data_IF_306549032944
#
_entry.id   IF_306549032944
#
_cell.length_a   1.000
_cell.length_b   1.000
_cell.length_c   1.000
_cell.angle_alpha   90.00
_cell.angle_beta   90.00
_cell.angle_gamma   90.00
#
_symmetry.space_group_name_H-M   'P 1'
#
loop_
_entity.id
_entity.type
_entity.pdbx_description
1 polymer ?
#
# COMPACT_ATOMS: atom_id res chain seq x y z
N UNK A 1 52.15 15.45 -11.11
CA UNK A 1 51.88 14.26 -10.54
C UNK A 1 50.78 13.87 -9.53
N UNK A 2 50.78 15.24 -8.44
CA UNK A 2 49.80 15.22 -7.24
C UNK A 2 48.10 15.26 -8.00
N UNK A 3 48.08 15.91 -8.55
CA UNK A 3 46.34 16.35 -9.40
C UNK A 3 46.19 15.19 -9.70
N UNK A 4 47.12 14.26 -10.87
CA UNK A 4 46.67 13.30 -12.29
C UNK A 4 46.61 12.27 -10.74
N UNK A 5 47.08 11.81 -9.62
CA UNK A 5 47.08 10.77 -8.36
C UNK A 5 45.52 11.16 -7.74
N UNK A 6 45.51 12.22 -7.55
CA UNK A 6 44.13 12.82 -6.69
C UNK A 6 42.99 12.22 -7.75
N UNK A 7 43.03 13.08 -8.84
CA UNK A 7 41.90 12.76 -9.77
C UNK A 7 42.00 10.93 -10.15
N UNK A 8 42.76 10.29 -10.05
CA UNK A 8 42.59 8.96 -10.65
C UNK A 8 42.26 8.33 -9.44
N UNK A 9 42.41 8.63 -8.14
CA UNK A 9 41.74 8.38 -6.28
C UNK A 9 40.37 8.17 -6.81
N UNK A 10 40.49 9.61 -7.20
CA UNK A 10 38.36 9.85 -7.17
C UNK A 10 37.67 9.23 -7.89
N UNK A 11 38.20 9.38 -9.09
CA UNK A 11 37.63 8.53 -10.20
C UNK A 11 37.14 6.44 -9.53
N UNK A 12 38.24 6.19 -8.88
CA UNK A 12 38.46 4.83 -8.49
C UNK A 12 37.30 4.57 -7.29
N UNK A 13 37.43 5.65 -6.67
CA UNK A 13 36.10 5.64 -5.56
C UNK A 13 34.82 5.98 -6.29
N UNK A 14 34.56 6.42 -7.45
CA UNK A 14 33.39 6.96 -8.05
C UNK A 14 33.22 5.90 -8.63
N UNK A 15 33.67 4.69 -9.16
CA UNK A 15 33.88 3.52 -9.95
C UNK A 15 33.12 2.49 -8.93
N UNK A 16 34.48 2.75 -8.09
CA UNK A 16 33.62 1.45 -7.14
C UNK A 16 32.38 1.59 -6.76
N UNK A 17 31.96 2.93 -6.22
CA UNK A 17 30.70 3.18 -5.54
C UNK A 17 29.48 2.75 -6.91
N UNK A 18 29.60 3.31 -7.88
CA UNK A 18 28.68 2.60 -9.06
C UNK A 18 29.19 1.24 -9.33
N UNK A 19 29.53 0.52 -9.03
CA UNK A 19 29.68 -0.91 -9.20
C UNK A 19 29.05 -1.42 -8.20
N UNK A 20 29.28 -0.94 -6.59
CA UNK A 20 28.44 -1.41 -5.35
C UNK A 20 26.67 -1.25 -5.67
N UNK A 21 26.58 -0.08 -6.31
CA UNK A 21 25.02 -0.20 -6.16
C UNK A 21 24.26 -0.62 -7.31
N UNK A 22 25.03 -1.20 -8.15
CA UNK A 22 24.61 -2.33 -9.47
C UNK A 22 25.21 -4.33 -8.89
N UNK A 23 25.85 -4.22 -8.55
CA UNK A 23 26.18 -5.63 -7.78
C UNK A 23 24.91 -6.34 -7.52
N UNK A 24 24.73 -7.65 -7.61
CA UNK A 24 23.74 -8.95 -7.06
C UNK A 24 24.19 -8.04 -5.55
N UNK A 25 22.87 -7.97 -4.68
CA UNK A 25 22.93 -8.03 -3.41
C UNK A 25 23.08 -8.76 -2.49
N UNK A 26 23.23 -10.24 -2.59
CA UNK A 26 24.14 -11.33 -2.24
C UNK A 26 25.90 -10.52 -1.51
N UNK A 27 26.89 -9.79 -2.65
CA UNK A 27 27.77 -9.38 -2.21
C UNK A 27 27.86 -8.08 -1.60
N UNK A 28 26.44 -7.79 -1.65
CA UNK A 28 26.39 -5.91 -1.39
C UNK A 28 25.25 -6.09 0.46
N UNK A 29 24.17 -5.87 0.24
CA UNK A 29 23.12 -5.81 1.12
C UNK A 29 23.09 -6.75 2.13
N UNK A 30 23.08 -7.86 1.20
CA UNK A 30 23.05 -9.07 2.13
C UNK A 30 23.70 -9.60 3.00
N UNK A 31 24.77 -8.65 2.93
CA UNK A 31 25.89 -8.93 3.62
C UNK A 31 25.39 -8.51 5.38
N UNK A 32 24.58 -7.70 5.48
CA UNK A 32 23.99 -6.88 7.24
C UNK A 32 22.97 -8.40 7.47
N UNK A 33 23.07 -8.55 8.54
CA UNK A 33 21.86 -10.04 9.13
C UNK A 33 20.40 -9.20 9.18
N UNK A 34 20.58 -7.76 9.56
CA UNK A 34 19.13 -7.04 9.43
C UNK A 34 18.70 -7.07 8.16
N UNK A 35 19.04 -6.74 7.23
CA UNK A 35 18.68 -6.45 5.68
C UNK A 35 18.50 -7.97 4.88
N UNK A 36 19.23 -8.78 5.01
CA UNK A 36 19.32 -10.17 4.13
C UNK A 36 17.93 -10.65 4.55
N UNK A 37 17.16 -10.95 5.42
CA UNK A 37 15.96 -11.55 5.30
C UNK A 37 14.70 -10.73 4.10
N UNK A 38 15.04 -9.39 4.18
CA UNK A 38 14.34 -8.51 3.30
C UNK A 38 14.94 -8.80 1.58
N UNK A 39 16.20 -9.43 1.71
CA UNK A 39 16.85 -9.71 0.20
C UNK A 39 16.28 -11.05 -0.10
N UNK A 40 15.99 -12.13 0.70
CA UNK A 40 15.68 -13.10 0.23
C UNK A 40 14.42 -13.20 0.29
N UNK A 41 12.97 -12.21 0.75
CA UNK A 41 12.11 -11.98 0.15
C UNK A 41 11.87 -11.27 -1.45
N UNK A 42 12.79 -10.37 -1.72
CA UNK A 42 13.22 -9.89 -2.90
C UNK A 42 13.40 -10.81 -3.84
N UNK A 43 14.82 -11.29 -4.28
CA UNK A 43 14.31 -12.13 -4.93
C UNK A 43 13.09 -13.47 -5.27
N UNK A 44 12.24 -13.72 -4.38
CA UNK A 44 11.03 -14.18 -4.52
C UNK A 44 9.93 -13.33 -5.05
N UNK A 45 10.13 -11.87 -4.87
CA UNK A 45 9.22 -11.26 -5.42
C UNK A 45 9.20 -10.93 -7.37
N UNK A 46 7.87 -10.21 -7.69
CA UNK A 46 7.80 -9.55 -8.93
C UNK A 46 8.78 -8.87 -8.85
N UNK A 47 9.28 -8.38 -8.58
CA UNK A 47 10.24 -7.74 -8.66
C UNK A 47 11.99 -7.67 -8.29
N UNK A 48 12.02 -9.13 -8.54
CA UNK A 48 13.53 -9.25 -8.16
C UNK A 48 14.03 -9.00 -9.31
N UNK A 49 13.86 -8.76 -10.51
CA UNK A 49 14.61 -8.36 -11.31
C UNK A 49 14.96 -6.58 -11.56
N UNK A 50 14.33 -5.51 -10.57
CA UNK A 50 15.01 -4.73 -10.19
C UNK A 50 15.77 -4.31 -9.35
N UNK A 51 16.85 -3.24 -9.55
CA UNK A 51 17.94 -2.64 -8.50
C UNK A 51 17.12 -2.80 -7.48
N UNK A 52 17.78 -3.05 -6.30
CA UNK A 52 16.87 -2.16 -4.85
C UNK A 52 16.91 -1.02 -4.95
N UNK A 53 18.19 -0.42 -5.16
CA UNK A 53 18.31 1.07 -5.77
C UNK A 53 17.50 1.86 -6.34
N UNK A 54 16.68 1.21 -7.38
CA UNK A 54 15.76 2.20 -8.13
C UNK A 54 14.68 2.66 -6.88
N UNK A 55 14.24 1.89 -6.29
CA UNK A 55 13.06 2.12 -5.27
C UNK A 55 13.69 2.65 -3.60
N UNK A 56 15.11 2.38 -2.69
CA UNK A 56 15.19 2.73 -1.90
C UNK A 56 16.17 3.93 -2.02
N UNK A 57 16.98 4.07 -3.07
CA UNK A 57 17.85 5.30 -4.03
C UNK A 57 19.13 4.79 -3.25
N UNK A 58 20.03 5.44 -3.53
CA UNK A 58 21.36 4.94 -2.90
C UNK A 58 22.22 6.77 -1.71
N UNK A 59 23.18 6.10 -1.12
CA UNK A 59 23.50 7.56 -0.24
C UNK A 59 24.28 8.92 -1.19
N UNK A 60 23.52 8.67 -2.14
CA UNK A 60 23.78 9.83 -3.21
C UNK A 60 22.39 10.72 -3.43
N UNK A 61 21.27 9.62 -3.45
CA UNK A 61 20.29 9.94 -4.50
C UNK A 61 18.99 11.20 -3.69
N UNK A 62 19.64 11.63 -2.55
CA UNK A 62 18.46 12.91 -1.75
C UNK A 62 19.82 13.62 -1.11
N UNK A 63 20.63 13.61 -1.51
CA UNK A 63 21.58 14.77 -0.92
C UNK A 63 22.24 14.19 0.46
N UNK A 64 22.11 15.51 1.31
CA UNK A 64 22.66 15.19 2.55
C UNK A 64 21.58 13.93 3.54
N UNK A 65 20.09 14.00 3.23
CA UNK A 65 19.29 13.04 4.06
C UNK A 65 19.97 11.60 3.53
N UNK A 66 19.70 11.41 2.37
CA UNK A 66 20.28 9.99 2.58
C UNK A 66 21.67 9.65 2.86
N UNK A 67 22.65 10.87 3.08
CA UNK A 67 23.98 10.42 3.21
C UNK A 67 23.66 10.15 5.19
N UNK A 68 22.90 11.20 5.49
CA UNK A 68 23.11 10.83 6.67
C UNK A 68 21.97 9.70 7.55
N UNK A 69 21.16 9.16 6.75
CA UNK A 69 20.31 7.85 6.79
C UNK A 69 21.81 6.67 6.56
N UNK A 70 22.17 6.34 5.73
CA UNK A 70 22.96 5.13 5.53
C UNK A 70 23.95 5.71 6.72
N UNK A 71 24.66 6.44 7.13
CA UNK A 71 25.53 6.75 7.61
C UNK A 71 24.86 6.32 9.00
N UNK A 72 23.84 6.59 9.18
CA UNK A 72 23.17 6.20 10.86
C UNK A 72 22.78 4.84 10.25
N UNK A 73 22.63 4.03 9.60
CA UNK A 73 22.16 2.64 9.57
C UNK A 73 23.97 1.88 9.85
N UNK A 74 24.78 2.11 9.42
CA UNK A 74 26.01 1.89 9.45
C UNK A 74 26.63 1.75 11.33
N UNK A 75 26.42 3.44 12.03
CA UNK A 75 26.17 3.65 13.02
C UNK A 75 25.20 2.75 13.69
N UNK A 76 23.89 2.18 14.10
CA UNK A 76 22.92 1.02 14.31
C UNK A 76 23.84 -0.11 14.07
N UNK A 77 24.05 -0.61 12.92
CA UNK A 77 24.49 -1.74 12.88
C UNK A 77 25.73 -2.05 14.44
N UNK A 78 26.51 -1.31 14.00
CA UNK A 78 27.62 -1.75 15.39
C UNK A 78 27.27 -0.92 16.42
N UNK A 79 26.62 -0.37 17.00
CA UNK A 79 26.05 -0.05 18.06
C UNK A 79 24.78 -0.31 19.08
N UNK A 80 24.03 -1.05 18.40
CA UNK A 80 22.60 -1.72 18.59
C UNK A 80 22.84 -2.62 18.59
N UNK A 81 21.51 -3.56 18.73
CA UNK A 81 21.45 -4.65 18.38
C UNK A 81 19.99 -4.55 17.68
N UNK A 82 19.64 -4.57 16.73
CA UNK A 82 18.80 -4.62 15.34
C UNK A 82 18.39 -5.80 14.83
N UNK A 83 17.57 -6.13 14.58
CA UNK A 83 17.17 -7.31 13.57
C UNK A 83 15.88 -6.98 12.27
N UNK A 84 16.11 -7.45 11.40
CA UNK A 84 14.93 -7.18 10.48
C UNK A 84 13.47 -6.78 10.97
N UNK A 85 12.89 -7.28 11.72
CA UNK A 85 11.61 -7.06 12.21
C UNK A 85 11.50 -5.57 12.91
N UNK A 86 12.79 -5.34 13.02
CA UNK A 86 12.97 -3.48 13.14
C UNK A 86 13.16 -2.76 12.63
N UNK A 87 13.32 -3.36 10.91
CA UNK A 87 13.39 -2.17 9.84
C UNK A 87 11.94 -2.38 9.36
N UNK A 88 11.73 -1.03 9.11
CA UNK A 88 10.10 -0.56 8.30
C UNK A 88 10.91 0.81 7.37
N UNK A 89 9.94 1.06 6.71
CA UNK A 89 9.66 2.74 6.33
C UNK A 89 9.18 3.59 7.62
N UNK A 90 9.62 4.48 7.42
CA UNK A 90 9.28 5.92 8.17
C UNK A 90 8.14 6.56 7.30
N UNK A 91 7.02 7.53 7.12
CA UNK A 91 6.32 8.03 6.44
C UNK A 91 6.70 8.72 5.06
N UNK A 92 7.67 9.31 4.88
CA UNK A 92 8.54 10.06 4.34
C UNK A 92 8.52 9.12 3.07
N UNK A 93 9.04 7.93 3.82
CA UNK A 93 9.63 7.37 2.71
C UNK A 93 9.01 6.15 2.16
N UNK A 94 7.90 6.03 2.77
CA UNK A 94 6.69 5.40 2.10
C UNK A 94 5.94 6.34 1.66
N UNK A 95 5.57 7.48 1.44
CA UNK A 95 4.96 8.46 0.39
C UNK A 95 6.45 8.78 -0.38
N UNK A 96 7.24 8.64 -0.52
CA UNK A 96 8.60 8.48 -1.58
C UNK A 96 8.16 7.28 -2.50
N UNK A 97 7.95 6.55 -1.78
CA UNK A 97 7.82 5.32 -2.29
C UNK A 97 6.62 5.70 -3.57
N UNK A 98 5.82 5.94 -3.59
CA UNK A 98 4.17 6.34 -4.56
C UNK A 98 5.30 6.47 -5.68
N UNK A 99 5.94 7.66 -5.69
CA UNK A 99 6.49 8.14 -6.45
C UNK A 99 7.84 7.60 -7.51
N UNK A 100 8.32 6.48 -6.97
CA UNK A 100 9.07 5.57 -6.99
C UNK A 100 8.39 4.53 -7.94
N UNK A 101 6.47 3.60 -7.53
CA UNK A 101 6.38 3.21 -8.59
C UNK A 101 6.04 3.93 -9.56
N UNK A 102 5.26 5.38 -9.80
CA UNK A 102 4.88 6.13 -10.69
C UNK A 102 6.46 6.28 -11.98
N UNK A 103 7.50 5.94 -11.24
CA UNK A 103 8.77 5.90 -12.85
C UNK A 103 7.73 4.38 -13.40
N UNK A 104 7.24 3.46 -13.17
CA UNK A 104 6.90 2.21 -14.17
C UNK A 104 5.31 1.96 -14.29
N UNK A 105 4.43 2.72 -13.41
CA UNK A 105 3.29 2.40 -12.96
C UNK A 105 2.60 3.76 -12.95
N UNK A 106 2.79 4.37 -14.28
CA UNK A 106 2.34 5.56 -14.77
C UNK A 106 0.90 5.46 -14.93
N UNK A 107 0.11 4.38 -15.34
CA UNK A 107 -1.32 4.46 -15.63
C UNK A 107 -1.94 4.29 -14.59
N UNK A 108 -1.56 3.33 -13.36
CA UNK A 108 -1.83 2.78 -11.87
C UNK A 108 -1.86 4.07 -11.21
N UNK A 109 -0.62 4.68 -10.98
CA UNK A 109 -0.96 6.05 -10.85
C UNK A 109 -0.96 7.38 -10.95
N UNK A 110 -1.97 7.28 -12.38
CA UNK A 110 -2.91 8.57 -12.45
C UNK A 110 -4.09 8.00 -12.17
N UNK A 111 -4.79 6.88 -12.18
CA UNK A 111 -5.81 6.07 -11.78
C UNK A 111 -5.77 6.41 -10.16
N UNK A 112 -4.74 6.12 -9.48
CA UNK A 112 -5.27 6.46 -8.33
C UNK A 112 -4.97 7.60 -7.73
N UNK A 113 -4.63 8.68 -8.53
CA UNK A 113 -3.84 10.06 -8.08
C UNK A 113 -5.74 10.55 -8.57
N UNK A 114 -6.45 10.43 -9.69
CA UNK A 114 -7.72 10.54 -9.99
C UNK A 114 -8.64 10.11 -8.94
N UNK A 115 -8.59 9.24 -8.32
CA UNK A 115 -9.63 8.71 -7.23
C UNK A 115 -10.16 8.66 -6.07
N UNK A 116 -11.01 8.32 -5.39
CA UNK A 116 -10.77 9.03 -3.89
C UNK A 116 -9.60 8.38 -2.61
N UNK A 117 -8.93 7.27 -3.01
CA UNK A 117 -7.81 6.63 -2.96
C UNK A 117 -6.69 7.95 -3.17
N UNK A 118 -7.26 8.66 -2.96
CA UNK A 118 -6.16 9.95 -3.18
C UNK A 118 -6.16 11.21 -2.50
N UNK A 119 -7.15 10.63 -1.51
CA UNK A 119 -7.46 11.62 -0.33
C UNK A 119 -6.08 11.67 0.56
N UNK A 120 -6.19 12.72 1.19
CA UNK A 120 -5.38 13.83 1.86
C UNK A 120 -6.01 13.82 3.75
N UNK A 121 -5.14 14.04 3.86
CA UNK A 121 -5.33 14.22 5.87
C UNK A 121 -6.15 15.93 6.19
N UNK A 122 -6.20 16.63 4.97
CA UNK A 122 -6.95 17.23 5.01
C UNK A 122 -8.39 17.05 5.00
N UNK A 123 -8.40 16.20 3.62
CA UNK A 123 -9.85 15.97 2.94
C UNK A 123 -10.68 14.68 4.25
N UNK A 124 -9.88 14.62 4.85
CA UNK A 124 -10.35 13.48 6.07
C UNK A 124 -10.64 13.95 7.45
N UNK A 125 -9.44 14.70 7.65
CA UNK A 125 -9.29 14.91 8.95
C UNK A 125 -9.73 16.33 9.39
N UNK A 126 -10.15 17.59 8.32
CA UNK A 126 -10.55 18.51 8.44
C UNK A 126 -12.30 18.53 8.19
N UNK A 127 -12.90 17.22 7.71
CA UNK A 127 -14.36 17.46 7.06
C UNK A 127 -15.23 17.87 8.88
N UNK A 128 -15.74 19.39 8.41
CA UNK A 128 -16.34 19.61 9.99
C UNK A 128 -17.16 18.94 10.03
N UNK A 129 -18.21 18.13 9.17
CA UNK A 129 -19.59 17.46 9.45
C UNK A 129 -19.08 16.11 10.18
N UNK A 130 -18.74 15.61 9.59
CA UNK A 130 -18.02 14.43 10.28
C UNK A 130 -17.34 14.38 11.42
N UNK A 131 -16.97 15.54 11.63
CA UNK A 131 -15.78 15.84 13.13
C UNK A 131 -17.10 16.03 14.12
N UNK A 132 -18.05 16.79 13.86
CA UNK A 132 -19.37 17.11 14.66
C UNK A 132 -19.95 15.28 15.02
N UNK A 133 -20.09 14.97 14.42
CA UNK A 133 -20.56 13.41 14.75
C UNK A 133 -19.56 12.49 15.33
N UNK A 134 -18.27 12.87 15.37
CA UNK A 134 -17.32 12.07 16.36
C UNK A 134 -16.17 12.70 16.35
N UNK A 135 -14.80 13.05 17.71
CA UNK A 135 -13.80 13.50 16.96
C UNK A 135 -12.80 12.22 17.20
N UNK A 136 -11.85 13.02 15.99
CA UNK A 136 -10.85 12.32 15.29
C UNK A 136 -10.21 11.49 16.90
N UNK A 137 -9.72 9.99 16.64
CA UNK A 137 -8.92 9.33 17.81
C UNK A 137 -8.12 7.97 16.84
N UNK A 138 -7.14 7.34 17.60
CA UNK A 138 -5.86 6.87 17.34
C UNK A 138 -6.31 5.73 16.17
N UNK A 139 -7.38 5.31 16.43
CA UNK A 139 -7.98 3.97 15.31
C UNK A 139 -8.18 4.74 13.67
N UNK A 140 -8.45 5.88 13.90
CA UNK A 140 -8.89 6.58 12.31
C UNK A 140 -7.16 6.28 11.57
N UNK A 141 -6.67 6.11 12.15
CA UNK A 141 -5.03 5.89 11.43
C UNK A 141 -4.54 4.42 11.35
N UNK A 142 -5.54 3.46 11.72
CA UNK A 142 -5.20 2.18 10.91
C UNK A 142 -5.81 2.44 9.45
N UNK A 143 -6.42 3.45 8.66
CA UNK A 143 -7.06 3.65 7.71
C UNK A 143 -6.30 4.91 7.38
N UNK A 144 -6.77 5.81 7.37
CA UNK A 144 -6.48 7.22 7.43
C UNK A 144 -5.34 8.05 7.08
N UNK A 145 -4.67 6.69 7.94
CA UNK A 145 -3.07 7.49 8.69
C UNK A 145 -2.28 6.31 8.90
N UNK A 146 -2.31 5.68 7.91
CA UNK A 146 -1.72 4.10 8.37
C UNK A 146 -0.07 4.10 7.76
N UNK A 147 0.57 4.84 7.43
CA UNK A 147 1.76 4.83 7.43
C UNK A 147 2.39 6.57 8.24
N UNK A 148 1.47 7.26 8.78
CA UNK A 148 1.42 8.13 10.00
C UNK A 148 2.23 7.93 11.17
N UNK A 149 3.91 8.01 11.53
CA UNK A 149 4.92 7.99 12.41
C UNK A 149 4.25 8.41 13.57
N UNK A 150 3.36 9.56 13.96
CA UNK A 150 3.04 10.11 14.86
C UNK A 150 1.53 9.60 15.16
N UNK A 151 0.72 9.94 16.24
CA UNK A 151 -0.28 9.82 16.63
C UNK A 151 -1.55 11.14 16.57
N UNK A 152 -2.84 10.72 16.96
CA UNK A 152 -3.66 11.87 16.38
C UNK A 152 -3.62 13.21 17.11
N UNK A 153 -3.00 13.31 18.40
CA UNK A 153 -2.63 14.40 18.86
C UNK A 153 -1.61 15.72 18.33
N UNK A 154 -0.48 14.74 17.58
CA UNK A 154 1.11 15.09 17.00
C UNK A 154 -0.07 15.65 15.53
N UNK A 155 -0.79 14.82 14.87
CA UNK A 155 -1.13 15.62 13.65
C UNK A 155 -2.46 16.63 13.94
N UNK A 156 -3.12 16.53 14.65
CA UNK A 156 -3.87 17.40 14.55
C UNK A 156 -4.42 18.34 16.14
N UNK A 157 -4.70 19.35 16.29
CA UNK A 157 -5.00 20.28 17.36
C UNK A 157 -6.82 19.80 17.44
N UNK A 158 -7.05 19.41 18.78
CA UNK A 158 -8.02 19.17 19.14
C UNK A 158 -8.84 19.81 20.47
N UNK A 159 -8.43 20.96 20.79
CA UNK A 159 -8.86 21.84 21.72
C UNK A 159 -10.43 22.46 21.27
N UNK A 160 -11.23 22.82 21.80
CA UNK A 160 -12.77 23.50 21.20
C UNK A 160 -13.17 22.17 20.98
N UNK A 161 -14.37 22.72 20.02
CA UNK A 161 -15.34 22.07 19.11
C UNK A 161 -14.52 22.06 17.67
N UNK A 162 -15.49 21.21 17.41
CA UNK A 162 -15.20 20.85 15.85
C UNK A 162 -14.47 21.83 14.77
N UNK A 163 -14.71 22.94 14.97
CA UNK A 163 -14.84 23.87 13.80
C UNK A 163 -13.57 24.57 14.35
N UNK A 164 -12.91 24.48 14.80
CA UNK A 164 -11.61 24.87 15.89
C UNK A 164 -10.41 23.98 15.53
N UNK A 165 -10.52 22.56 15.62
CA UNK A 165 -9.97 21.89 15.08
C UNK A 165 -8.85 21.95 13.99
N UNK A 166 -7.66 21.18 13.58
CA UNK A 166 -6.46 21.87 12.79
C UNK A 166 -5.35 20.79 12.36
N UNK A 167 -5.25 20.73 11.54
CA UNK A 167 -3.88 19.82 11.11
C UNK A 167 -2.66 20.73 12.16
N UNK A 168 -1.89 20.43 12.74
CA UNK A 168 -0.66 21.24 13.59
C UNK A 168 0.67 21.80 12.50
N UNK A 169 0.48 20.88 11.85
CA UNK A 169 1.49 20.78 10.85
C UNK A 169 0.79 20.46 9.35
N UNK A 170 0.88 22.11 8.73
CA UNK A 170 0.52 22.63 7.48
C UNK A 170 0.91 21.91 6.33
N UNK A 171 2.28 21.46 6.36
CA UNK A 171 3.05 20.45 5.15
C UNK A 171 2.59 18.56 5.19
N UNK A 172 1.91 18.62 6.59
CA UNK A 172 1.11 17.25 6.60
C UNK A 172 -0.33 17.39 6.20
N UNK A 173 -0.93 18.44 5.91
CA UNK A 173 -2.21 18.62 4.95
C UNK A 173 -2.91 17.70 3.83
N UNK A 174 -1.63 18.23 3.03
CA UNK A 174 -2.08 17.87 1.67
C UNK A 174 -0.87 16.56 1.53
N UNK A 175 -1.01 15.82 2.40
CA UNK A 175 0.11 14.14 2.34
C UNK A 175 -1.50 13.46 1.74
N UNK A 176 -1.27 11.89 1.24
CA UNK A 176 -2.15 11.13 0.86
C UNK A 176 -2.50 10.53 1.93
N UNK A 177 -3.46 9.96 2.47
CA UNK A 177 -4.04 8.84 3.35
C UNK A 177 -3.73 7.43 3.24
N UNK A 178 -4.00 7.10 1.89
CA UNK A 178 -3.79 5.99 1.60
C UNK A 178 -2.80 5.99 0.26
N UNK A 179 -1.58 5.31 0.66
CA UNK A 179 -0.66 4.88 -0.55
C UNK A 179 -0.81 3.41 -1.00
N UNK A 180 -0.07 3.42 -2.46
CA UNK A 180 0.31 2.22 -2.68
C UNK A 180 0.52 0.89 -2.26
N UNK A 181 1.43 1.64 -1.10
CA UNK A 181 1.92 0.34 0.20
C UNK A 181 1.21 0.54 0.88
N UNK A 182 -0.71 1.09 0.73
CA UNK A 182 -1.42 0.60 2.34
C UNK A 182 -1.76 -0.62 1.71
N UNK A 183 -1.92 -1.02 0.35
CA UNK A 183 -2.52 -2.66 -0.16
C UNK A 183 -1.21 -3.19 -0.86
N UNK A 184 -0.87 -2.79 -1.38
CA UNK A 184 0.66 -3.38 -2.10
C UNK A 184 1.97 -4.06 -1.31
N UNK A 185 2.31 -4.97 -0.93
CA UNK A 185 3.52 -5.17 -0.46
C UNK A 185 4.61 -6.21 -1.66
N UNK A 186 5.91 -4.32 -1.45
CA UNK A 186 7.15 -4.79 -2.61
C UNK A 186 7.77 -6.41 -2.40
N UNK A 187 8.28 -6.68 -1.68
CA UNK A 187 9.21 -7.57 -1.16
C UNK A 187 8.24 -9.22 -1.17
N UNK A 188 6.83 -9.40 -1.67
CA UNK A 188 5.92 -9.93 -1.28
C UNK A 188 6.11 -11.09 -2.31
N UNK A 189 6.21 -12.37 -1.47
CA UNK A 189 6.06 -13.45 -2.58
C UNK A 189 4.88 -13.81 -3.45
N UNK A 190 5.74 -13.74 -4.52
CA UNK A 190 4.63 -13.79 -5.90
C UNK A 190 5.34 -14.26 -6.95
N UNK A 191 4.60 -15.31 -8.02
CA UNK A 191 5.18 -16.22 -9.35
C UNK A 191 5.71 -15.08 -10.08
N UNK A 192 6.71 -14.99 -10.32
CA UNK A 192 7.46 -14.48 -11.30
C UNK A 192 6.85 -14.40 -12.57
N UNK A 193 6.28 -13.47 -13.17
CA UNK A 193 6.01 -13.19 -14.25
C UNK A 193 6.95 -13.47 -15.47
N UNK A 194 6.20 -14.89 -16.44
CA UNK A 194 7.51 -15.24 -17.24
C UNK A 194 6.50 -14.84 -18.63
N UNK A 195 7.03 -14.15 -19.51
CA UNK A 195 6.93 -13.54 -20.84
C UNK A 195 6.63 -14.76 -21.47
N UNK A 196 4.70 -14.01 -22.21
CA UNK A 196 3.96 -15.32 -22.83
C UNK A 196 4.88 -16.43 -23.72
N UNK A 197 5.52 -15.35 -24.44
CA UNK A 197 6.33 -16.15 -25.50
C UNK A 197 7.56 -17.58 -24.99
N UNK A 198 7.67 -17.29 -23.86
CA UNK A 198 8.44 -18.56 -23.19
C UNK A 198 7.77 -19.50 -21.85
N UNK A 199 6.56 -19.23 -22.24
CA UNK A 199 5.57 -20.46 -21.56
C UNK A 199 5.69 -21.29 -22.43
N UNK A 200 5.64 -22.47 -22.12
CA UNK A 200 5.23 -23.92 -22.65
C UNK A 200 3.83 -23.61 -22.53
N UNK A 201 3.64 -25.07 -23.98
CA UNK A 201 1.82 -24.93 -23.97
C UNK A 201 1.34 -25.47 -22.69
N UNK A 202 1.24 -26.03 -21.95
CA UNK A 202 0.56 -26.52 -20.61
C UNK A 202 0.42 -25.07 -19.76
N UNK A 203 2.14 -24.41 -19.61
CA UNK A 203 1.48 -23.14 -18.91
C UNK A 203 0.85 -22.04 -19.50
N UNK A 204 1.02 -21.95 -21.32
CA UNK A 204 -0.06 -20.86 -21.74
C UNK A 204 -1.50 -21.71 -21.46
N UNK A 205 -1.89 -22.84 -21.13
CA UNK A 205 -3.01 -23.12 -21.64
C UNK A 205 -3.64 -22.70 -19.92
N UNK A 206 -3.07 -23.31 -19.14
CA UNK A 206 -3.27 -22.84 -17.24
C UNK A 206 -3.45 -21.22 -17.40
N UNK A 207 -2.92 -20.63 -18.23
CA UNK A 207 -2.76 -19.12 -17.90
C UNK A 207 -4.11 -18.55 -18.01
N UNK A 208 -4.29 -19.34 -19.27
CA UNK A 208 -5.75 -18.69 -20.00
C UNK A 208 -7.13 -19.11 -19.17
N UNK A 209 -6.80 -20.51 -18.43
CA UNK A 209 -7.64 -20.55 -17.37
C UNK A 209 -7.35 -20.08 -16.35
N UNK A 210 -6.83 -19.27 -15.69
CA UNK A 210 -6.45 -18.32 -14.81
C UNK A 210 -7.74 -17.25 -14.38
N UNK A 211 -8.64 -17.78 -13.17
CA UNK A 211 -8.80 -16.60 -12.93
C UNK A 211 -8.62 -16.16 -11.23
N UNK A 212 -7.63 -16.75 -10.98
CA UNK A 212 -7.88 -16.01 -9.43
C UNK A 212 -6.50 -14.37 -10.02
N UNK A 213 -7.05 -13.68 -9.00
CA UNK A 213 -6.50 -12.55 -8.80
C UNK A 213 -4.82 -12.25 -7.88
N UNK A 214 -3.66 -11.66 -8.16
CA UNK A 214 -2.61 -11.22 -8.01
C UNK A 214 -3.23 -11.01 -6.34
N UNK A 215 -2.71 -11.23 -4.98
CA UNK A 215 -3.25 -11.38 -3.75
C UNK A 215 -2.40 -9.93 -3.61
N UNK A 216 -3.38 -9.04 -3.37
CA UNK A 216 -2.38 -7.64 -2.09
C UNK A 216 -2.63 -7.78 -0.82
N UNK A 217 -1.58 -7.24 0.06
CA UNK A 217 -1.74 -6.98 1.27
C UNK A 217 -1.76 -5.86 1.43
N UNK A 218 -2.69 -6.40 3.17
CA UNK A 218 -2.80 -4.64 3.71
C UNK A 218 -1.44 -4.54 5.24
N UNK A 219 -1.47 -3.36 4.67
CA UNK A 219 0.09 -2.84 5.19
C UNK A 219 -1.20 -2.24 7.36
N UNK A 220 -0.39 -2.99 8.48
CA UNK A 220 -0.69 -2.90 9.66
C UNK A 220 0.22 -2.45 10.22
N UNK A 221 -0.76 -0.53 10.11
CA UNK A 221 0.07 0.19 11.30
C UNK A 221 0.92 -0.03 12.28
N UNK A 222 0.14 -0.82 13.65
CA UNK A 222 1.00 -1.28 14.77
C UNK A 222 2.00 -1.94 14.52
N UNK A 223 2.27 -3.00 13.71
CA UNK A 223 3.34 -4.12 13.43
C UNK A 223 4.20 -3.32 12.16
N UNK A 224 3.80 -2.57 11.67
CA UNK A 224 4.14 -1.52 10.70
C UNK A 224 5.01 -2.60 8.99
N UNK A 225 4.08 -3.68 9.09
CA UNK A 225 3.96 -4.70 8.31
C UNK A 225 2.85 -5.00 7.58
N UNK A 226 3.61 -5.78 6.12
CA UNK A 226 2.04 -6.02 5.33
C UNK A 226 1.62 -7.67 5.73
N UNK A 227 0.10 -7.65 5.60
CA UNK A 227 -0.79 -9.45 6.10
C UNK A 227 -1.05 -9.58 4.73
N UNK A 228 -1.02 -10.75 4.24
CA UNK A 228 -1.29 -11.41 2.55
C UNK A 228 -2.78 -11.04 2.66
N UNK A 229 -3.44 -10.51 1.95
CA UNK A 229 -4.66 -10.36 1.58
C UNK A 229 -5.27 -11.96 2.02
N UNK A 230 -5.05 -12.74 1.33
CA UNK A 230 -5.45 -14.54 1.35
C UNK A 230 -4.90 -15.02 2.75
N UNK A 231 -4.48 -13.97 3.56
CA UNK A 231 -4.83 -14.66 5.35
C UNK A 231 -5.38 -13.50 5.98
N UNK A 232 -6.07 -12.57 5.72
CA UNK A 232 -7.38 -11.86 6.19
C UNK A 232 -8.48 -12.42 6.47
N UNK A 233 -9.00 -12.59 7.82
CA UNK A 233 -10.45 -13.14 7.92
C UNK A 233 -11.32 -12.94 6.69
N UNK A 234 -11.94 -14.12 5.53
CA UNK A 234 -12.97 -13.31 4.84
C UNK A 234 -14.63 -12.74 6.37
N UNK A 235 -14.98 -11.74 6.26
CA UNK A 235 -16.04 -11.44 6.55
C UNK A 235 -17.27 -12.23 6.69
N UNK A 236 -17.59 -12.69 7.67
CA UNK A 236 -19.40 -12.89 8.04
C UNK A 236 -20.39 -11.47 7.71
N UNK A 237 -21.30 -11.10 6.49
CA UNK A 237 -22.24 -10.26 6.78
C UNK A 237 -23.66 -10.72 6.30
N UNK A 238 -24.21 -9.50 7.11
CA UNK A 238 -26.09 -10.23 7.40
C UNK A 238 -26.54 -9.06 6.39
N UNK A 239 -27.66 -9.95 5.61
CA UNK A 239 -28.45 -8.35 5.65
C UNK A 239 -29.94 -9.21 5.68
N UNK A 240 -30.77 -8.21 6.90
CA UNK A 240 -31.52 -8.28 7.65
C UNK A 240 -30.85 -10.01 8.61
N UNK A 241 -31.95 -11.07 8.32
CA UNK A 241 -31.25 -12.39 9.12
C UNK A 241 -30.77 -13.39 8.27
N UNK A 242 -30.73 -12.47 6.66
CA UNK A 242 -29.75 -13.45 5.77
C UNK A 242 -28.47 -13.59 5.81
N UNK A 243 -27.40 -14.66 5.60
CA UNK A 243 -26.53 -14.52 5.93
C UNK A 243 -26.06 -14.27 3.86
N UNK A 244 -25.21 -13.52 3.72
CA UNK A 244 -24.45 -12.63 2.62
C UNK A 244 -23.49 -13.18 1.97
N UNK A 245 -23.73 -14.07 1.21
CA UNK A 245 -22.53 -14.99 0.51
C UNK A 245 -21.48 -13.43 -0.15
N UNK A 246 -20.30 -13.60 0.53
CA UNK A 246 -19.05 -12.29 0.32
C UNK A 246 -18.05 -13.39 -0.57
N UNK A 247 -17.81 -12.43 -1.11
CA UNK A 247 -16.64 -13.04 -2.37
C UNK A 247 -15.65 -14.02 -1.91
N UNK A 248 -15.18 -14.68 -2.70
CA UNK A 248 -14.09 -15.52 -2.78
C UNK A 248 -12.18 -14.79 -3.14
N UNK A 249 -12.79 -13.64 -3.42
CA UNK A 249 -11.50 -12.80 -4.03
C UNK A 249 -10.61 -12.25 -2.65
N UNK A 250 -9.96 -12.35 -2.32
CA UNK A 250 -8.69 -12.30 -1.34
C UNK A 250 -8.90 -10.53 -1.30
N UNK A 251 -8.71 -10.01 -2.32
CA UNK A 251 -8.44 -8.70 -2.40
C UNK A 251 -9.90 -8.09 -1.73
N UNK A 252 -10.81 -9.02 -2.37
CA UNK A 252 -12.48 -8.25 -1.55
C UNK A 252 -12.33 -7.69 0.11
N UNK A 253 -12.20 -8.79 0.65
CA UNK A 253 -11.40 -9.00 2.68
C UNK A 253 -10.76 -7.88 2.64
N UNK A 254 -9.41 -7.42 1.42
CA UNK A 254 -8.86 -6.47 2.15
C UNK A 254 -9.36 -5.32 1.89
N UNK A 255 -10.61 -4.48 0.39
CA UNK A 255 -11.32 -3.76 0.60
C UNK A 255 -12.30 -3.63 1.79
N UNK A 256 -12.76 -4.46 2.08
CA UNK A 256 -13.81 -4.55 3.42
C UNK A 256 -12.74 -4.21 4.67
N UNK A 257 -11.48 -3.64 4.65
CA UNK A 257 -10.51 -3.33 6.03
C UNK A 257 -11.16 -1.77 6.43
N UNK A 258 -11.66 -0.94 5.12
CA UNK A 258 -11.96 0.05 5.00
C UNK A 258 -13.65 0.23 4.92
N UNK A 259 -13.84 -0.54 3.72
CA UNK A 259 -15.02 -0.24 3.37
C UNK A 259 -16.14 -1.88 4.02
N UNK A 260 -16.29 -0.97 5.36
CA UNK A 260 -16.80 -2.12 6.40
C UNK A 260 -18.03 -1.85 6.54
N UNK A 261 -18.86 -2.80 7.49
CA UNK A 261 -20.36 -2.76 8.13
C UNK A 261 -20.06 -2.13 9.20
N UNK A 262 -20.94 -1.97 9.98
CA UNK A 262 -21.02 -1.17 11.63
C UNK A 262 -20.68 -2.92 12.55
N UNK A 263 -20.15 -2.74 13.58
CA UNK A 263 -19.72 -3.73 14.31
C UNK A 263 -20.84 -4.87 14.78
N UNK A 264 -21.82 -4.87 14.12
CA UNK A 264 -23.06 -5.61 13.92
C UNK A 264 -23.22 -6.63 12.81
N UNK A 265 -22.52 -6.69 11.82
CA UNK A 265 -21.86 -7.02 10.52
C UNK A 265 -23.39 -7.03 9.76
N UNK A 266 -23.81 -5.71 9.19
CA UNK A 266 -24.88 -5.40 8.82
C UNK A 266 -24.80 -4.80 7.59
N UNK A 267 -24.94 -5.28 6.44
CA UNK A 267 -24.70 -5.09 5.21
C UNK A 267 -25.36 -3.44 4.59
N UNK A 268 -25.15 -2.45 4.10
CA UNK A 268 -25.42 -1.25 3.69
C UNK A 268 -25.14 -0.15 4.88
N UNK A 269 -24.72 -0.37 5.89
CA UNK A 269 -24.06 0.35 6.89
C UNK A 269 -23.11 0.85 7.35
N UNK A 270 -23.01 2.24 8.00
CA UNK A 270 -21.56 3.02 7.92
C UNK A 270 -20.84 3.15 6.58
N UNK A 271 -19.45 2.49 6.06
CA UNK A 271 -19.08 2.91 4.83
C UNK A 271 -19.34 1.39 4.03
N UNK A 272 -20.05 0.29 4.56
CA UNK A 272 -20.37 -0.94 3.97
C UNK A 272 -20.54 -0.73 2.28
N UNK A 273 -19.47 -1.69 1.66
CA UNK A 273 -20.10 -1.79 0.38
C UNK A 273 -19.83 -3.29 -0.19
N UNK A 274 -20.46 -3.93 0.64
CA UNK A 274 -20.99 -5.72 -0.04
C UNK A 274 -21.88 -5.39 -0.44
N UNK A 275 -21.23 -6.10 -1.34
CA UNK A 275 -22.42 -6.68 -2.55
C UNK A 275 -23.64 -7.59 -2.08
N UNK A 276 -24.94 -7.28 -3.00
CA UNK A 276 -26.02 -8.01 -1.51
C UNK A 276 -26.98 -8.63 -2.70
N UNK A 277 -27.93 -9.06 -2.72
CA UNK A 277 -28.94 -9.54 -3.67
C UNK A 277 -28.40 -10.58 -4.73
N UNK A 278 -28.26 -10.12 -6.01
CA UNK A 278 -28.44 -10.99 -7.12
C UNK A 278 -26.56 -10.50 -7.46
N UNK A 279 -26.03 -9.90 -6.77
CA UNK A 279 -24.57 -9.65 -7.17
C UNK A 279 -23.65 -10.09 -5.98
N UNK A 280 -24.42 -11.04 -4.92
CA UNK A 280 -23.72 -11.89 -3.95
C UNK A 280 -22.70 -12.67 -4.49
N UNK A 281 -21.58 -12.64 -3.63
CA UNK A 281 -20.64 -13.44 -3.74
C UNK A 281 -19.46 -12.90 -5.31
N UNK A 282 -19.77 -11.60 -5.92
CA UNK A 282 -19.06 -10.83 -7.00
C UNK A 282 -17.70 -10.09 -6.33
N UNK A 283 -16.62 -10.14 -6.53
CA UNK A 283 -15.62 -9.19 -6.30
C UNK A 283 -15.87 -8.06 -6.29
N UNK A 284 -15.42 -6.71 -5.07
CA UNK A 284 -15.22 -5.60 -5.86
C UNK A 284 -14.32 -4.71 -7.12
N UNK A 285 -13.66 -5.80 -7.63
CA UNK A 285 -13.21 -5.46 -8.78
C UNK A 285 -13.76 -5.94 -10.31
N UNK A 286 -14.93 -6.51 -9.95
CA UNK A 286 -15.89 -6.76 -10.93
C UNK A 286 -16.62 -5.63 -11.41
N UNK A 287 -16.84 -4.76 -10.12
CA UNK A 287 -17.47 -3.43 -10.37
C UNK A 287 -16.65 -2.48 -10.48
N UNK A 288 -15.43 -2.36 -9.76
CA UNK A 288 -14.54 -0.92 -9.34
C UNK A 288 -12.90 -1.37 -10.33
N UNK A 289 -12.51 0.07 -10.55
CA UNK A 289 -11.37 0.15 -10.87
C UNK A 289 -10.43 -0.23 -9.74
N UNK A 290 -9.08 -0.47 -10.11
CA UNK A 290 -8.75 -0.95 -8.54
C UNK A 290 -7.80 0.14 -8.17
N UNK A 291 -7.57 1.14 -8.66
CA UNK A 291 -6.71 2.26 -8.57
C UNK A 291 -7.32 3.47 -7.88
N UNK A 292 -8.64 3.33 -8.92
CA UNK A 292 -9.04 4.59 -8.76
C UNK A 292 -10.83 4.73 -8.08
N UNK A 293 -10.77 3.33 -7.69
CA UNK A 293 -12.31 2.69 -7.00
C UNK A 293 -13.61 3.52 -8.02
N UNK A 294 -13.37 4.18 -9.05
CA UNK A 294 -14.49 4.11 -10.32
C UNK A 294 -14.67 2.87 -10.60
N UNK A 295 -16.59 3.09 -10.96
CA UNK A 295 -17.17 2.34 -11.61
C UNK A 295 -16.54 1.76 -13.06
N UNK A 296 -16.64 0.79 -13.22
CA UNK A 296 -16.49 0.48 -14.40
C UNK A 296 -17.25 -0.29 -15.45
N UNK A 297 -18.96 -0.54 -15.12
CA UNK A 297 -19.63 -0.83 -15.98
C UNK A 297 -21.27 0.17 -15.10
N UNK A 298 -22.25 -0.37 -15.75
CA UNK A 298 -23.48 0.92 -15.76
C UNK A 298 -24.22 -0.77 -14.25
N UNK A 299 -24.12 -1.39 -13.52
CA UNK A 299 -24.34 -2.25 -12.22
C UNK A 299 -25.03 -0.74 -11.75
N UNK A 300 -26.41 -0.86 -11.18
CA UNK A 300 -26.63 -0.40 -10.18
C UNK A 300 -27.42 -1.13 -9.30
N UNK A 301 -27.06 -0.24 -7.91
CA UNK A 301 -27.46 -0.93 -6.70
C UNK A 301 -26.94 -2.26 -6.11
N UNK A 302 -25.71 -2.49 -6.37
CA UNK A 302 -24.61 -3.71 -5.76
C UNK A 302 -24.98 -3.88 -4.42
N UNK A 303 -24.99 -2.87 -3.53
CA UNK A 303 -25.06 -3.13 -2.38
C UNK A 303 -26.29 -2.38 -1.47
N UNK A 304 -26.93 -2.19 -1.95
CA UNK A 304 -28.52 -2.37 -1.75
C UNK A 304 -29.52 -3.28 -1.59
N UNK A 305 -29.24 -3.23 -0.24
CA UNK A 305 -30.04 -4.47 0.93
C UNK A 305 -32.06 -4.02 0.83
N UNK A 306 -31.85 -3.05 0.32
CA UNK A 306 -33.56 -2.86 0.51
C UNK A 306 -34.23 -3.27 -1.37
N UNK A 307 -33.63 -3.85 -2.22
CA UNK A 307 -34.09 -4.02 -3.89
C UNK A 307 -34.37 -5.40 -3.70
N UNK A 308 -35.53 -6.42 -3.24
CA UNK A 308 -35.89 -6.86 -3.76
C UNK A 308 -36.60 -6.60 -5.06
N UNK A 309 -36.00 -7.16 -5.93
CA UNK A 309 -35.81 -7.07 -7.77
C UNK A 309 -37.19 -5.94 -8.00
N UNK A 310 -36.98 -4.31 -8.53
CA UNK A 310 -37.65 -3.92 -9.00
C UNK A 310 -36.72 -3.81 -10.33
N UNK A 311 -36.41 -4.61 -11.10
CA UNK A 311 -35.95 -5.28 -12.18
C UNK A 311 -37.15 -6.27 -13.09
N UNK A 312 -38.47 -5.28 -13.16
CA UNK A 312 -39.35 -5.57 -13.87
C UNK A 312 -39.76 -4.42 -14.40
N UNK A 313 -39.45 -4.58 -15.98
CA UNK A 313 -39.86 -3.05 -16.17
C UNK A 313 -39.20 -2.05 -16.38
N UNK A 314 -38.04 -2.13 -17.54
CA UNK A 314 -37.89 -0.89 -18.37
C UNK A 314 -37.58 -1.65 -20.04
N UNK A 315 -38.17 -1.16 -21.15
CA UNK A 315 -38.78 -1.75 -22.66
C UNK A 315 -37.30 -1.01 -22.98
#
# INVERSE_FOLDING_TARGET
MIIAIAVAGFLTIAISYVAWNRMDPDFTCALCHEIRPSCVSWKNSVHADISCTQCHGTALSDGFASLSEKARMVYVHFTRKKTNEDLYLNESQAMAMADKCAECHQAEYAAWKSGAHSTTYRDIFMDVDHNKMGKPYWDCFRCHGAHYDGNIHDLMSLEGDATAWEIRDGKQADRPTITCLTCHQMHGGQDKRIGYTSLDKESRDKLMQKTERPATALYLRAEKRHLPSDKLLKPTIYDGDSLVKVSDDPNTWLCMQCHSPNGRREAGTEDDKTPTGLYEGMSCLDCHNPHSNGLKNNYRNVHNSNLSVQQTGIN
#
